data_IF_035722701875
#
_entry.id   IF_035722701875
#
_cell.length_a   1.000
_cell.length_b   1.000
_cell.length_c   1.000
_cell.angle_alpha   90.00
_cell.angle_beta   90.00
_cell.angle_gamma   90.00
#
_symmetry.space_group_name_H-M   'P 1'
#
loop_
_entity.id
_entity.type
_entity.pdbx_description
1 polymer ?
#
# COMPACT_ATOMS: atom_id res chain seq x y z
N UNK A 1 29.28 33.42 -12.44
CA UNK A 1 29.26 32.93 -11.03
C UNK A 1 27.97 32.69 -11.08
N UNK A 2 26.96 31.80 -11.41
CA UNK A 2 25.09 31.14 -11.59
C UNK A 2 25.76 30.17 -10.79
N UNK A 3 24.94 30.88 -9.51
CA UNK A 3 24.27 29.74 -8.86
C UNK A 3 23.14 29.17 -9.36
N UNK A 4 23.01 27.98 -9.32
CA UNK A 4 22.32 26.84 -9.76
C UNK A 4 21.97 26.66 -8.63
N UNK A 5 20.98 27.17 -7.98
CA UNK A 5 19.71 26.59 -6.90
C UNK A 5 19.31 25.25 -7.09
N UNK A 6 19.59 24.28 -7.08
CA UNK A 6 19.23 23.14 -7.45
C UNK A 6 17.57 22.99 -6.54
N UNK A 7 16.95 22.64 -7.01
CA UNK A 7 15.85 22.21 -6.22
C UNK A 7 15.56 21.32 -5.22
N UNK A 8 15.72 21.72 -3.86
CA UNK A 8 15.82 21.30 -2.53
C UNK A 8 14.39 20.58 -2.42
N UNK A 9 14.59 19.07 -2.81
CA UNK A 9 13.39 17.98 -2.70
C UNK A 9 13.02 18.47 -1.29
N UNK A 10 11.59 18.80 -0.14
CA UNK A 10 11.42 18.60 1.16
C UNK A 10 12.07 17.64 1.50
N UNK A 11 12.67 17.70 2.79
CA UNK A 11 13.03 16.23 3.32
C UNK A 11 12.33 14.99 3.31
N UNK A 12 12.97 13.91 2.53
CA UNK A 12 12.51 12.51 2.68
C UNK A 12 11.20 11.86 3.07
N UNK A 13 10.30 12.30 2.74
CA UNK A 13 9.15 11.30 3.23
C UNK A 13 9.55 10.01 2.43
N UNK A 14 9.08 9.07 3.97
CA UNK A 14 8.96 7.41 3.65
C UNK A 14 7.86 7.43 2.52
N UNK A 15 7.73 6.61 1.51
CA UNK A 15 6.75 6.35 0.83
C UNK A 15 6.38 4.81 1.25
N UNK A 16 5.30 4.57 2.11
CA UNK A 16 4.82 3.04 2.54
C UNK A 16 4.28 2.24 1.32
N UNK A 17 3.99 1.22 1.27
CA UNK A 17 3.37 0.23 0.57
C UNK A 17 2.09 0.85 0.29
N UNK A 18 1.21 0.24 1.57
CA UNK A 18 -0.12 1.20 2.27
C UNK A 18 -0.54 2.49 1.49
N UNK A 19 0.52 3.23 0.99
CA UNK A 19 0.20 4.51 0.75
C UNK A 19 -0.01 4.85 -1.02
N UNK A 20 0.10 3.76 -1.43
CA UNK A 20 0.56 3.47 -2.95
C UNK A 20 -0.72 2.30 -3.28
N UNK A 21 -1.10 1.17 -2.41
CA UNK A 21 -2.17 0.32 -2.55
C UNK A 21 -2.73 0.02 -1.32
N UNK A 22 -3.59 0.22 -1.13
CA UNK A 22 -4.38 0.33 0.26
C UNK A 22 -4.62 -0.90 0.73
N UNK A 23 -5.01 -1.77 -0.21
CA UNK A 23 -5.99 -2.71 -0.24
C UNK A 23 -4.22 -3.95 -0.01
N UNK A 24 -3.17 -3.33 0.13
CA UNK A 24 -2.13 -3.98 0.94
C UNK A 24 -1.50 -3.60 2.48
N UNK A 25 -2.35 -2.96 3.27
CA UNK A 25 -2.60 -2.78 4.42
C UNK A 25 -2.59 -3.68 5.19
N UNK A 26 -3.92 -4.43 4.69
CA UNK A 26 -4.33 -5.61 5.37
C UNK A 26 -3.75 -6.96 5.49
N UNK A 27 -2.60 -7.24 4.65
CA UNK A 27 -1.69 -8.10 3.98
C UNK A 27 -0.75 -7.67 4.93
N UNK A 28 -0.18 -6.40 4.73
CA UNK A 28 1.01 -6.46 5.56
C UNK A 28 0.81 -6.71 7.35
N UNK A 29 -0.55 -6.23 7.46
CA UNK A 29 -1.03 -6.25 8.97
C UNK A 29 -0.57 -7.72 9.60
N UNK A 30 -1.66 -8.46 8.42
CA UNK A 30 -1.71 -10.19 8.82
C UNK A 30 -0.38 -10.73 8.59
N UNK A 31 0.41 -10.20 8.02
CA UNK A 31 1.87 -10.63 8.13
C UNK A 31 2.64 -10.40 9.21
N UNK A 32 2.67 -9.41 9.64
CA UNK A 32 3.39 -8.93 11.11
C UNK A 32 2.43 -9.88 11.86
N UNK A 33 1.11 -10.10 12.13
CA UNK A 33 0.53 -10.67 13.09
C UNK A 33 0.91 -11.66 13.46
N UNK A 34 0.84 -12.40 11.99
CA UNK A 34 1.48 -14.06 12.15
C UNK A 34 3.08 -14.27 12.49
N UNK A 35 3.64 -13.59 12.49
CA UNK A 35 4.87 -13.01 12.56
C UNK A 35 5.52 -13.12 14.27
N UNK A 36 4.33 -12.09 15.04
CA UNK A 36 4.49 -12.23 15.70
C UNK A 36 4.15 -13.15 16.89
N UNK A 37 2.69 -14.45 15.99
CA UNK A 37 2.82 -15.08 16.89
C UNK A 37 3.63 -16.47 16.58
N UNK A 38 4.05 -16.66 15.52
CA UNK A 38 5.08 -17.65 15.59
C UNK A 38 6.46 -17.67 15.99
N UNK A 39 6.79 -15.98 16.18
CA UNK A 39 8.18 -15.91 17.51
C UNK A 39 8.19 -15.76 18.79
N UNK A 40 7.29 -16.46 19.29
CA UNK A 40 6.80 -16.91 20.08
C UNK A 40 7.69 -18.30 20.90
N UNK A 41 8.31 -19.29 19.66
CA UNK A 41 8.36 -20.47 19.49
C UNK A 41 10.32 -20.64 19.51
N UNK A 42 10.86 -19.46 19.80
CA UNK A 42 12.47 -19.30 19.32
C UNK A 42 12.51 -18.86 18.26
N UNK A 43 11.63 -18.94 16.67
CA UNK A 43 12.19 -18.74 15.39
C UNK A 43 13.26 -17.01 14.99
N UNK A 44 13.43 -16.94 14.26
CA UNK A 44 14.51 -16.10 13.90
C UNK A 44 13.25 -14.97 13.61
N UNK A 45 12.75 -13.31 12.85
CA UNK A 45 12.37 -12.74 12.22
C UNK A 45 12.30 -12.88 10.98
N UNK A 46 13.53 -13.18 10.55
CA UNK A 46 13.52 -13.66 9.17
C UNK A 46 13.19 -14.62 8.34
N UNK A 47 13.49 -15.98 9.40
CA UNK A 47 12.28 -16.77 8.70
C UNK A 47 10.52 -17.42 8.94
N UNK A 48 10.50 -16.57 10.15
CA UNK A 48 9.07 -16.43 10.38
C UNK A 48 8.31 -15.54 9.13
N UNK A 49 9.34 -14.12 9.26
CA UNK A 49 8.73 -13.74 7.43
C UNK A 49 8.46 -14.54 6.28
N UNK A 50 9.48 -14.85 5.79
CA UNK A 50 9.80 -15.90 4.67
C UNK A 50 8.50 -16.88 4.83
N UNK A 51 8.17 -17.82 5.89
CA UNK A 51 7.63 -18.87 6.32
C UNK A 51 6.00 -18.42 6.06
N UNK A 52 5.62 -17.28 6.41
CA UNK A 52 4.26 -16.41 6.21
C UNK A 52 3.94 -15.79 5.01
N UNK A 53 4.82 -15.33 4.26
CA UNK A 53 4.72 -14.58 2.66
C UNK A 53 4.66 -16.21 1.83
N UNK A 54 5.06 -16.86 2.00
CA UNK A 54 5.41 -18.01 1.30
C UNK A 54 3.60 -18.70 1.16
N UNK A 55 3.01 -19.07 3.14
CA UNK A 55 1.53 -19.08 3.37
C UNK A 55 0.52 -18.01 2.85
N UNK A 56 1.10 -16.89 2.88
CA UNK A 56 -0.22 -15.90 2.58
C UNK A 56 -0.48 -15.69 0.80
N UNK A 57 0.48 -16.02 0.28
CA UNK A 57 0.40 -16.42 -1.39
C UNK A 57 -0.67 -17.06 -1.82
N UNK A 58 -0.56 -18.04 -1.09
CA UNK A 58 -2.08 -19.48 -1.19
C UNK A 58 -2.97 -18.93 -0.77
N UNK A 59 -3.55 -18.19 0.56
CA UNK A 59 -4.69 -17.75 0.92
C UNK A 59 -4.41 -16.63 0.16
N UNK A 60 -4.02 -15.42 0.16
CA UNK A 60 -4.49 -14.21 -0.25
C UNK A 60 -4.97 -14.42 -2.03
N UNK A 61 -4.67 -15.20 -3.26
CA UNK A 61 -4.28 -15.08 -3.97
C UNK A 61 -3.64 -14.68 -4.73
N UNK A 62 -2.23 -13.93 -4.14
CA UNK A 62 -1.45 -12.69 -4.89
C UNK A 62 -0.68 -13.05 -5.57
N UNK A 63 -0.40 -11.98 -6.64
CA UNK A 63 0.52 -11.69 -7.66
C UNK A 63 1.64 -11.73 -6.73
N UNK A 64 2.38 -13.33 -7.40
CA UNK A 64 4.05 -13.17 -7.31
C UNK A 64 4.91 -12.02 -6.95
N UNK A 65 4.59 -11.22 -7.84
CA UNK A 65 5.82 -9.82 -7.58
C UNK A 65 5.58 -9.03 -6.94
N UNK A 66 4.30 -9.26 -5.90
CA UNK A 66 3.91 -8.84 -4.96
C UNK A 66 4.24 -9.14 -3.56
N UNK A 67 5.03 -10.20 -3.61
CA UNK A 67 5.64 -10.89 -2.76
C UNK A 67 6.19 -10.18 -2.25
N UNK A 68 7.79 -9.93 -2.41
CA UNK A 68 8.82 -9.32 -2.12
C UNK A 68 8.83 -8.11 -1.84
N UNK A 69 7.81 -6.84 -2.30
CA UNK A 69 7.02 -6.00 -2.01
C UNK A 69 6.91 -5.98 -0.35
N UNK A 70 5.70 -7.01 -0.09
CA UNK A 70 5.06 -7.35 1.52
C UNK A 70 6.12 -7.06 2.45
N UNK A 71 7.52 -8.51 1.70
CA UNK A 71 8.59 -8.56 2.74
C UNK A 71 9.61 -7.39 3.00
N UNK A 72 9.09 -6.56 1.86
CA UNK A 72 10.36 -5.78 2.08
C UNK A 72 9.93 -4.42 3.12
N UNK A 73 8.37 -4.09 2.74
CA UNK A 73 7.19 -3.47 3.61
C UNK A 73 7.39 -3.86 4.82
N UNK A 74 7.15 -4.90 5.49
CA UNK A 74 6.73 -5.64 6.67
C UNK A 74 8.64 -5.03 7.14
N UNK A 75 9.72 -5.73 6.79
CA UNK A 75 11.20 -5.45 7.19
C UNK A 75 10.83 -3.68 7.51
N UNK A 76 10.79 -2.35 6.39
CA UNK A 76 10.60 -1.62 6.51
C UNK A 76 10.00 -0.91 7.60
N UNK A 77 9.04 -1.47 8.18
CA UNK A 77 8.49 -1.48 9.30
C UNK A 77 8.63 -1.19 10.75
N UNK A 78 9.41 -2.36 10.88
CA UNK A 78 10.09 -3.09 12.11
C UNK A 78 11.21 -1.82 11.76
N UNK A 79 12.33 -1.58 10.56
CA UNK A 79 13.44 -0.86 11.16
C UNK A 79 12.97 0.06 11.38
N UNK A 80 11.56 0.74 10.79
CA UNK A 80 11.22 2.20 11.76
C UNK A 80 10.93 2.46 13.15
N UNK A 81 10.26 0.85 13.03
CA UNK A 81 10.11 0.87 14.86
C UNK A 81 10.68 0.96 15.68
N UNK A 82 12.29 0.37 15.24
CA UNK A 82 13.63 0.52 15.77
C UNK A 82 14.01 1.81 15.92
N UNK A 83 13.37 2.68 14.76
CA UNK A 83 13.97 4.31 15.01
C UNK A 83 14.98 4.10 14.04
N UNK A 84 15.27 3.17 13.25
CA UNK A 84 15.78 3.75 12.02
C UNK A 84 15.23 4.19 10.49
N UNK A 85 15.84 5.05 9.71
CA UNK A 85 15.36 5.22 8.94
C UNK A 85 15.28 3.94 7.51
N UNK A 86 13.91 3.54 6.95
CA UNK A 86 14.22 2.88 6.50
C UNK A 86 14.57 2.89 4.85
N UNK A 87 15.19 1.93 4.14
CA UNK A 87 15.09 1.98 3.22
C UNK A 87 14.42 2.36 2.04
N UNK A 88 14.65 2.51 0.64
CA UNK A 88 13.51 2.97 -0.34
C UNK A 88 12.56 1.33 -0.72
N UNK A 89 11.39 1.47 -0.49
CA UNK A 89 10.44 0.67 -0.78
C UNK A 89 10.76 -0.15 -1.96
N UNK A 90 11.52 0.20 -3.44
CA UNK A 90 12.09 -0.83 -4.50
C UNK A 90 13.81 -1.14 -4.16
N UNK A 91 14.08 -0.58 -3.22
CA UNK A 91 15.30 -0.88 -3.12
C UNK A 91 14.94 -2.60 -2.65
N UNK A 92 16.17 -3.13 -2.31
CA UNK A 92 16.60 -4.52 -1.93
C UNK A 92 15.91 -4.76 -0.13
N UNK A 93 15.70 -5.91 0.44
CA UNK A 93 15.57 -5.51 1.84
C UNK A 93 17.00 -5.55 2.18
N UNK A 94 16.74 -4.95 3.38
CA UNK A 94 18.23 -4.35 3.90
C UNK A 94 18.62 -5.69 4.97
N UNK A 95 19.60 -6.23 4.17
CA UNK A 95 19.84 -7.97 5.07
C UNK A 95 20.90 -7.69 6.35
N UNK A 96 21.64 -6.46 6.30
CA UNK A 96 22.20 -5.94 7.48
C UNK A 96 21.21 -5.63 9.02
N UNK A 97 20.14 -4.83 8.51
CA UNK A 97 19.33 -4.61 9.28
C UNK A 97 18.01 -5.56 10.11
N UNK A 98 18.05 -6.69 8.61
CA UNK A 98 17.39 -7.83 9.40
C UNK A 98 17.90 -8.77 9.92
N UNK A 99 19.68 -9.07 10.07
CA UNK A 99 20.20 -9.54 10.93
C UNK A 99 20.62 -8.63 12.37
N UNK A 100 20.48 -7.35 12.14
CA UNK A 100 20.35 -6.57 13.43
C UNK A 100 19.18 -7.21 14.42
N UNK A 101 18.08 -7.24 13.69
CA UNK A 101 16.81 -7.72 14.48
C UNK A 101 16.67 -8.93 14.77
N UNK A 102 16.97 -9.74 14.01
CA UNK A 102 16.92 -11.01 14.06
C UNK A 102 18.13 -11.27 15.26
N UNK A 103 19.60 -10.76 15.72
CA UNK A 103 20.05 -10.83 16.58
C UNK A 103 19.40 -9.80 18.09
N UNK A 104 18.72 -9.14 18.10
CA UNK A 104 17.98 -8.83 19.20
C UNK A 104 17.29 -10.09 19.88
N UNK A 105 17.41 -9.93 21.48
CA UNK A 105 16.32 -10.95 22.42
C UNK A 105 15.01 -11.19 22.01
N UNK A 106 14.79 -12.28 22.15
CA UNK A 106 12.96 -12.36 21.64
C UNK A 106 12.01 -11.69 22.53
N UNK A 107 12.34 -10.85 23.41
CA UNK A 107 11.09 -9.74 23.94
C UNK A 107 11.47 -8.54 23.34
N UNK A 108 12.67 -8.32 22.74
CA UNK A 108 12.88 -7.04 22.04
C UNK A 108 12.10 -7.48 21.00
N UNK A 109 12.28 -8.03 19.96
CA UNK A 109 11.76 -8.65 18.81
C UNK A 109 10.56 -8.24 18.56
N UNK A 110 10.14 -8.93 19.33
CA UNK A 110 8.25 -9.18 20.07
C UNK A 110 7.53 -7.22 19.92
N UNK A 111 8.78 -6.98 20.95
CA UNK A 111 7.97 -5.39 21.04
C UNK A 111 8.73 -4.31 20.10
N UNK A 112 9.18 -4.63 18.73
CA UNK A 112 9.29 -4.00 17.85
C UNK A 112 8.68 -4.24 16.90
N UNK A 113 7.54 -5.19 16.83
CA UNK A 113 6.87 -5.78 15.40
C UNK A 113 5.56 -5.17 16.30
N UNK A 114 5.31 -5.64 17.35
CA UNK A 114 3.88 -5.20 18.55
C UNK A 114 4.07 -3.17 18.03
N UNK A 115 5.27 -2.52 17.91
CA UNK A 115 5.22 -1.45 17.78
C UNK A 115 4.91 -1.36 16.19
N UNK A 116 5.31 -1.86 15.52
CA UNK A 116 5.30 -1.60 13.76
C UNK A 116 3.75 -1.91 13.62
N UNK A 117 2.86 -2.83 14.64
CA UNK A 117 1.77 -3.06 13.76
C UNK A 117 0.87 -1.93 14.48
N UNK A 118 0.88 -1.55 15.78
CA UNK A 118 0.67 -0.27 15.93
C UNK A 118 0.41 0.74 15.48
N UNK A 119 1.85 1.15 14.64
CA UNK A 119 2.37 2.50 13.73
C UNK A 119 1.16 1.70 12.34
N UNK A 120 0.94 0.71 11.85
CA UNK A 120 0.14 0.66 10.55
C UNK A 120 -1.05 0.63 11.16
N UNK A 121 -1.66 0.29 12.28
CA UNK A 121 -3.00 0.74 12.99
C UNK A 121 -3.09 2.37 13.00
N UNK A 122 -3.01 3.05 13.31
CA UNK A 122 -2.66 4.48 13.66
C UNK A 122 -2.31 5.01 12.13
N UNK A 123 -1.68 4.65 11.05
CA UNK A 123 -1.69 5.09 10.06
C UNK A 123 -3.04 4.97 9.04
N UNK A 124 -3.95 6.09 9.17
CA UNK A 124 -5.31 6.77 8.03
C UNK A 124 -5.20 6.03 7.19
N UNK A 125 -6.15 5.27 6.51
CA UNK A 125 -6.11 4.69 5.30
C UNK A 125 -6.45 6.29 4.28
N UNK A 126 -5.16 6.18 3.43
CA UNK A 126 -4.75 7.45 2.36
C UNK A 126 -6.41 8.32 1.96
N UNK A 127 -6.74 9.24 2.40
CA UNK A 127 -8.05 9.91 1.68
C UNK A 127 -6.98 11.08 0.76
N UNK A 128 -6.16 10.50 0.41
CA UNK A 128 -5.43 11.46 -0.44
C UNK A 128 -5.14 10.85 -1.60
N UNK A 129 -5.23 9.97 -2.28
CA UNK A 129 -5.13 8.96 -3.62
C UNK A 129 -5.99 10.16 -4.69
N UNK A 130 -7.11 10.54 -4.49
CA UNK A 130 -8.15 11.73 -5.21
C UNK A 130 -6.89 12.89 -5.71
N UNK A 131 -5.85 13.30 -4.81
CA UNK A 131 -5.78 14.61 -5.07
C UNK A 131 -4.37 14.97 -5.99
N UNK A 132 -3.77 13.80 -6.13
CA UNK A 132 -2.45 13.72 -7.14
C UNK A 132 -3.12 13.70 -8.41
N UNK A 133 -4.42 12.77 -8.53
CA UNK A 133 -4.49 12.32 -10.33
C UNK A 133 -5.06 14.24 -10.70
N UNK A 134 -5.26 15.27 -10.42
CA UNK A 134 -5.59 16.20 -10.71
C UNK A 134 -4.65 17.38 -11.30
N UNK A 135 -3.59 16.77 -10.97
CA UNK A 135 -2.25 17.46 -11.43
C UNK A 135 -1.34 17.32 -12.93
N UNK A 136 -1.99 15.79 -13.57
CA UNK A 136 -1.62 15.81 -15.49
C UNK A 136 -2.57 15.96 -16.33
N UNK A 137 -3.29 16.77 -16.31
CA UNK A 137 -3.92 17.25 -17.33
C UNK A 137 -3.65 18.58 -17.61
N UNK A 138 -2.09 18.65 -18.52
CA UNK A 138 -2.42 20.08 -19.33
C UNK A 138 -0.95 18.92 -20.12
N UNK A 139 -1.04 18.97 -21.51
CA UNK A 139 -1.84 19.51 -22.43
C UNK A 139 -1.55 18.70 -23.88
N UNK A 140 -3.04 18.43 -24.22
CA UNK A 140 -3.24 17.81 -25.43
C UNK A 140 -3.40 18.94 -26.62
N UNK A 141 -2.42 19.23 -27.61
CA UNK A 141 -3.00 20.14 -28.24
C UNK A 141 -4.11 19.58 -29.44
N UNK A 142 -5.53 20.04 -29.08
CA UNK A 142 -6.37 19.22 -30.22
C UNK A 142 -6.12 20.00 -31.78
N UNK A 143 -6.09 19.67 -32.37
CA UNK A 143 -6.11 20.12 -34.17
C UNK A 143 -7.38 20.22 -34.42
N UNK A 144 -7.87 21.72 -35.43
CA UNK A 144 -8.74 21.53 -36.56
C UNK A 144 -9.95 21.94 -36.02
N UNK A 145 -10.35 23.24 -36.57
CA UNK A 145 -11.31 23.75 -36.97
C UNK A 145 -12.68 23.07 -37.37
N UNK A 146 -13.77 23.86 -36.96
CA UNK A 146 -14.55 24.32 -37.69
C UNK A 146 -15.91 24.23 -37.45
N UNK A 147 -17.13 25.04 -37.48
CA UNK A 147 -18.66 24.76 -37.27
C UNK A 147 -19.38 25.38 -36.11
N UNK A 148 -19.59 26.38 -35.91
CA UNK A 148 -21.29 27.02 -35.49
C UNK A 148 -22.04 25.73 -34.19
N UNK A 149 -22.52 26.70 -33.50
CA UNK A 149 -23.73 26.45 -32.44
C UNK A 149 -24.84 26.27 -33.20
N UNK A 150 -25.82 25.28 -32.56
CA UNK A 150 -26.99 25.10 -33.12
C UNK A 150 -27.89 24.66 -31.78
N UNK A 151 -28.54 25.95 -31.27
CA UNK A 151 -29.10 25.58 -29.95
C UNK A 151 -30.64 25.16 -29.66
N UNK A 152 -31.09 24.41 -29.07
CA UNK A 152 -32.62 24.18 -28.11
C UNK A 152 -33.26 22.38 -29.42
N UNK A 153 -34.06 21.71 -28.28
CA UNK A 153 -35.02 22.19 -27.54
C UNK A 153 -34.97 20.59 -26.51
N UNK A 154 -35.50 20.86 -25.40
CA UNK A 154 -36.58 20.06 -24.80
C UNK A 154 -37.39 19.18 -25.50
N UNK A 155 -37.61 18.25 -24.84
CA UNK A 155 -39.24 17.91 -24.91
C UNK A 155 -39.08 16.04 -23.78
N UNK A 156 -39.70 16.17 -22.49
CA UNK A 156 -40.16 15.20 -21.82
C UNK A 156 -41.58 14.47 -22.39
N UNK A 157 -41.43 13.06 -22.50
CA UNK A 157 -42.70 12.62 -21.70
C UNK A 157 -43.06 11.34 -20.91
N UNK A 158 -43.62 10.59 -19.71
CA UNK A 158 -44.84 9.68 -19.38
C UNK A 158 -43.64 8.44 -19.34
N UNK A 159 -43.87 7.77 -17.74
CA UNK A 159 -44.48 6.65 -17.61
C UNK A 159 -44.98 5.60 -18.62
N UNK A 160 -44.31 4.24 -17.93
CA UNK A 160 -45.36 3.09 -17.51
C UNK A 160 -45.11 2.16 -16.45
N UNK A 161 -45.59 1.79 -16.17
CA UNK A 161 -45.43 0.78 -14.38
C UNK A 161 -46.13 -0.67 -15.23
N UNK A 162 -45.21 -1.53 -14.35
CA UNK A 162 -45.83 -2.61 -14.80
C UNK A 162 -44.49 -4.49 -14.90
N UNK A 163 -44.09 -5.10 -13.76
CA UNK A 163 -45.02 -5.92 -13.36
C UNK A 163 -44.79 -6.86 -12.07
N UNK A 164 -44.88 -7.57 -11.33
CA UNK A 164 -44.57 -8.41 -10.03
C UNK A 164 -44.35 -9.82 -10.82
N UNK A 165 -44.14 -10.62 -9.68
CA UNK A 165 -44.10 -12.11 -10.08
C UNK A 165 -43.17 -13.21 -10.68
N UNK A 166 -43.01 -14.01 -10.16
CA UNK A 166 -42.56 -14.61 -8.84
C UNK A 166 -42.66 -16.24 -9.61
N UNK A 167 -41.46 -16.41 -8.45
CA UNK A 167 -41.11 -18.58 -7.95
C UNK A 167 -40.88 -19.35 -8.94
N UNK A 168 -40.08 -19.83 -8.25
CA UNK A 168 -40.16 -21.45 -8.64
C UNK A 168 -39.27 -22.65 -9.11
N UNK A 169 -38.32 -23.30 -8.43
CA UNK A 169 -37.52 -24.02 -8.68
C UNK A 169 -38.42 -25.33 -9.12
N UNK A 170 -37.44 -26.49 -10.06
CA UNK A 170 -37.26 -27.67 -9.04
C UNK A 170 -35.49 -27.76 -8.39
#
# INVERSE_FOLDING_TARGET
MTDTTAPTNPAGETVWLTDLLPDTGHAVHAILECVAEEMSFDESFSEALKGWTQALRGAFKMKPDLVPLLENEAVRRVTAAAGHTPSGLLDPPDHAMIAAIDAQPAPVRQALIDRALHHLRLTPAPTGALARSAALTTSVPAPVSGTAPTTVATTTPTATAARRTAHRAP
#
